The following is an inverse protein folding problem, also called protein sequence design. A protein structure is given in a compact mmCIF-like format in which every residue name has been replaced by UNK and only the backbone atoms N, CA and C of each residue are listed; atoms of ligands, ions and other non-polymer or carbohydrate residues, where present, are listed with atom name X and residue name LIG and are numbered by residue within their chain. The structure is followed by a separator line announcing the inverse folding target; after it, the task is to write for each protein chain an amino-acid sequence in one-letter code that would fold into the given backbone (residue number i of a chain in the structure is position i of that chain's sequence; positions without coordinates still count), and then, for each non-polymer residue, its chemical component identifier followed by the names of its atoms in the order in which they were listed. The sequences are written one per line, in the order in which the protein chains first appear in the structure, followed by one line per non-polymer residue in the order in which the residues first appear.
data_IF_619679450484
#
_entry.id   IF_619679450484
#
_cell.length_a   1.000
_cell.length_b   1.000
_cell.length_c   1.000
_cell.angle_alpha   90.00
_cell.angle_beta   90.00
_cell.angle_gamma   90.00
#
_symmetry.space_group_name_H-M   'P 1'
#
loop_
_entity.id
_entity.type
_entity.pdbx_description
1 polymer ?
#
# COMPACT_ATOMS: atom_id res chain seq x y z
N UNK A 1 24.75 4.61 -0.11
CA UNK A 1 24.37 3.27 -0.25
C UNK A 1 24.25 1.97 -1.27
N UNK A 2 25.13 0.72 -1.00
CA UNK A 2 25.55 -0.13 -1.81
C UNK A 2 24.27 -0.78 -2.87
N UNK A 3 23.81 -1.17 -4.14
CA UNK A 3 23.59 -2.36 -4.30
C UNK A 3 22.62 -3.14 -3.54
N UNK A 4 23.31 -3.80 -2.26
CA UNK A 4 22.90 -4.93 -1.43
C UNK A 4 22.24 -4.35 -0.06
N UNK A 5 22.54 -3.08 0.32
CA UNK A 5 22.12 -1.98 1.42
C UNK A 5 20.73 -1.48 0.85
N UNK A 6 20.31 -1.03 -0.46
CA UNK A 6 19.30 -0.86 -1.31
C UNK A 6 18.97 -2.09 -1.35
N UNK A 7 18.52 -3.07 -1.57
CA UNK A 7 17.94 -4.33 -1.99
C UNK A 7 17.46 -5.01 -1.09
N UNK A 8 18.39 -4.77 0.47
CA UNK A 8 17.75 -5.17 1.93
C UNK A 8 16.75 -4.09 2.10
N UNK A 9 17.14 -3.08 2.47
CA UNK A 9 16.00 -1.70 2.86
C UNK A 9 14.65 -1.87 1.89
N UNK A 10 14.82 -2.02 0.88
CA UNK A 10 13.47 -1.69 -0.06
C UNK A 10 12.83 -3.01 -0.04
N UNK A 11 13.55 -4.50 0.19
CA UNK A 11 12.63 -5.48 0.40
C UNK A 11 12.28 -5.67 2.14
N UNK A 12 12.60 -4.92 3.33
CA UNK A 12 12.20 -4.67 4.58
C UNK A 12 10.89 -3.64 4.31
N UNK A 13 11.33 -2.59 3.95
CA UNK A 13 10.03 -1.58 3.40
C UNK A 13 8.79 -2.21 2.92
N UNK A 14 9.02 -3.14 1.24
CA UNK A 14 7.93 -3.84 1.31
C UNK A 14 7.18 -4.16 2.14
N UNK A 15 8.08 -4.95 2.77
CA UNK A 15 7.21 -6.23 4.07
C UNK A 15 6.34 -5.38 4.75
N UNK A 16 6.88 -4.26 5.02
CA UNK A 16 6.52 -3.25 6.25
C UNK A 16 5.20 -2.59 5.63
N UNK A 17 4.94 -2.01 4.73
CA UNK A 17 4.07 -1.19 4.03
C UNK A 17 3.10 -2.50 3.73
N UNK A 18 3.25 -4.01 3.06
CA UNK A 18 2.36 -5.00 3.13
C UNK A 18 1.61 -4.50 3.91
N UNK A 19 1.99 -5.17 5.55
CA UNK A 19 1.18 -5.04 6.41
C UNK A 19 0.72 -4.66 7.26
N UNK A 20 0.96 -2.86 6.77
CA UNK A 20 0.11 -1.29 7.25
C UNK A 20 -0.92 -1.88 5.84
N UNK A 21 -0.86 -2.00 4.51
CA UNK A 21 -1.39 -2.18 3.57
C UNK A 21 -2.94 -3.29 4.11
N UNK A 22 -2.79 -4.08 4.86
CA UNK A 22 -3.41 -5.17 5.19
C UNK A 22 -4.34 -4.93 6.37
N UNK A 23 -3.82 -4.44 7.07
CA UNK A 23 -4.38 -3.76 8.33
C UNK A 23 -5.30 -2.44 8.02
N UNK A 24 -4.89 -1.54 7.24
CA UNK A 24 -5.32 -0.72 6.84
C UNK A 24 -7.22 -1.48 5.98
N UNK A 25 -6.88 -2.16 5.33
CA UNK A 25 -8.30 -3.15 4.38
C UNK A 25 -8.71 -3.73 5.88
N UNK A 26 -8.36 -4.38 6.86
CA UNK A 26 -9.03 -5.08 7.75
C UNK A 26 -9.88 -3.96 8.38
N UNK A 27 -9.36 -2.36 8.83
CA UNK A 27 -9.69 -1.45 9.21
C UNK A 27 -10.74 -1.32 8.67
N UNK A 28 -10.67 -0.92 7.67
CA UNK A 28 -12.18 -0.59 6.36
C UNK A 28 -12.92 -1.40 6.51
N UNK A 29 -12.65 -2.72 6.35
CA UNK A 29 -13.84 -3.32 6.52
C UNK A 29 -14.79 -3.39 7.79
N UNK A 30 -13.84 -3.20 8.90
CA UNK A 30 -14.52 -2.93 10.17
C UNK A 30 -15.48 -1.61 10.00
N UNK A 31 -15.07 -1.01 9.67
CA UNK A 31 -15.62 0.32 9.26
C UNK A 31 -17.01 0.42 8.61
N UNK A 32 -17.00 -0.41 7.59
CA UNK A 32 -17.84 -1.52 6.68
C UNK A 32 -18.82 -1.26 7.19
N UNK A 33 -18.84 -2.61 8.02
CA UNK A 33 -19.78 -3.58 8.69
C UNK A 33 -20.01 -2.64 10.30
N UNK A 34 -19.61 -1.77 10.91
CA UNK A 34 -20.09 -0.62 11.28
C UNK A 34 -21.40 0.32 10.73
N UNK A 35 -21.02 0.32 9.53
CA UNK A 35 -21.74 1.58 8.59
C UNK A 35 -23.13 0.90 8.17
N UNK A 36 -22.78 -0.64 8.03
CA UNK A 36 -24.15 -1.27 7.08
C UNK A 36 -25.08 -1.20 8.59
N UNK A 37 -24.66 -1.47 10.06
CA UNK A 37 -25.50 -1.44 10.98
C UNK A 37 -26.05 -0.24 11.13
N UNK A 38 -25.42 0.99 11.07
CA UNK A 38 -25.70 2.44 11.11
C UNK A 38 -26.66 2.30 10.33
N UNK A 39 -26.86 1.87 8.42
CA UNK A 39 -27.51 2.62 7.90
C UNK A 39 -28.58 1.23 8.03
N UNK A 40 -28.84 -0.05 8.52
CA UNK A 40 -30.15 -0.81 9.33
C UNK A 40 -30.69 0.08 10.33
N UNK A 41 -30.37 0.61 11.10
CA UNK A 41 -30.65 1.40 12.43
C UNK A 41 -31.54 2.80 11.57
N UNK A 42 -30.82 2.85 10.75
CA UNK A 42 -31.53 4.38 10.17
C UNK A 42 -32.82 4.35 9.35
N UNK A 43 -32.73 2.72 8.31
CA UNK A 43 -33.72 2.30 7.43
C UNK A 43 -35.22 2.01 8.52
N UNK A 44 -34.70 1.55 9.79
CA UNK A 44 -35.57 0.95 10.76
C UNK A 44 -36.20 2.14 11.52
N UNK A 45 -35.73 3.32 11.87
CA UNK A 45 -35.97 4.83 12.28
C UNK A 45 -35.91 4.36 13.65
N UNK A 46 -34.49 3.60 13.93
CA UNK A 46 -34.24 3.22 15.26
C UNK A 46 -32.74 4.17 15.48
N UNK A 47 -33.21 4.98 16.77
CA UNK A 47 -31.39 6.16 16.86
C UNK A 47 -29.88 4.83 16.87
N UNK A 48 -29.39 5.81 16.36
CA UNK A 48 -27.97 5.05 16.30
C UNK A 48 -27.30 5.11 16.97
N UNK A 49 -26.84 3.93 17.11
CA UNK A 49 -25.92 3.36 18.79
C UNK A 49 -24.92 3.85 18.95
N UNK A 50 -23.72 3.98 17.44
CA UNK A 50 -22.24 3.75 17.33
C UNK A 50 -22.57 5.61 16.55
N UNK A 51 -22.26 6.63 18.26
CA UNK A 51 -22.41 7.84 18.20
C UNK A 51 -20.78 8.01 17.31
N UNK A 52 -19.87 7.26 17.85
CA UNK A 52 -18.71 7.71 17.81
C UNK A 52 -18.09 7.26 16.22
N UNK A 53 -18.53 6.70 15.73
CA UNK A 53 -18.11 6.44 14.08
C UNK A 53 -17.65 7.59 13.50
N UNK A 54 -18.32 8.57 12.84
CA UNK A 54 -17.75 9.46 12.37
C UNK A 54 -16.48 9.90 12.64
N UNK A 55 -16.02 10.31 14.11
CA UNK A 55 -14.74 10.92 14.59
C UNK A 55 -13.87 9.73 14.60
N UNK A 56 -14.13 8.37 14.89
CA UNK A 56 -13.37 7.55 14.34
C UNK A 56 -12.90 6.96 13.36
N UNK A 57 -13.86 7.35 12.35
CA UNK A 57 -13.48 7.11 10.85
C UNK A 57 -12.76 8.21 10.38
N UNK A 58 -13.08 9.63 10.42
CA UNK A 58 -11.99 10.73 10.44
C UNK A 58 -10.65 11.15 10.87
N UNK A 59 -10.61 10.35 12.34
CA UNK A 59 -9.28 10.00 12.82
C UNK A 59 -8.41 9.37 12.21
N UNK A 60 -8.94 8.03 11.69
CA UNK A 60 -8.36 6.63 10.52
C UNK A 60 -8.12 7.09 9.62
N UNK A 61 -8.78 7.87 8.82
CA UNK A 61 -8.38 8.53 7.51
C UNK A 61 -7.17 9.51 7.45
N UNK A 62 -7.25 10.37 8.84
CA UNK A 62 -6.09 11.30 9.00
C UNK A 62 -4.93 10.56 9.40
N UNK A 63 -4.56 9.86 10.13
CA UNK A 63 -3.80 8.69 10.54
C UNK A 63 -3.45 7.95 9.29
N UNK A 64 -4.18 7.39 8.64
CA UNK A 64 -3.46 6.64 7.31
C UNK A 64 -2.97 7.50 5.92
N UNK A 65 -4.01 8.81 6.33
CA UNK A 65 -2.90 9.83 5.40
C UNK A 65 -1.33 9.93 5.59
N UNK A 66 -1.29 10.34 6.69
CA UNK A 66 -0.15 11.08 7.63
C UNK A 66 1.27 9.79 7.22
N UNK A 67 0.82 8.32 7.00
CA UNK A 67 1.85 7.44 7.32
C UNK A 67 1.80 7.05 5.72
N UNK A 68 1.56 7.28 4.72
CA UNK A 68 1.44 7.17 3.54
C UNK A 68 2.21 8.36 3.05
N UNK A 69 2.05 9.63 3.70
CA UNK A 69 3.24 10.76 3.46
C UNK A 69 4.41 10.41 4.04
N UNK A 70 4.46 9.97 5.04
CA UNK A 70 5.93 9.77 5.69
C UNK A 70 6.92 8.44 4.72
N UNK A 71 6.37 7.76 4.59
CA UNK A 71 6.44 7.08 3.20
C UNK A 71 7.16 7.15 2.01
N UNK A 72 6.32 7.89 1.74
CA UNK A 72 6.55 8.90 0.03
C UNK A 72 8.30 9.10 -0.44
N UNK A 73 8.84 10.00 0.88
CA UNK A 73 10.58 10.22 0.73
C UNK A 73 11.15 8.75 0.76
N UNK A 74 11.03 8.36 1.33
CA UNK A 74 11.74 6.63 0.85
C UNK A 74 11.62 6.16 -0.23
N UNK A 75 10.50 6.20 -0.72
CA UNK A 75 10.32 5.37 -2.32
C UNK A 75 10.74 6.41 -3.17
N UNK A 76 10.86 7.52 -3.19
CA UNK A 76 11.28 8.63 -4.21
C UNK A 76 13.07 8.43 -4.36
N UNK A 77 13.55 8.37 -2.88
CA UNK A 77 14.66 8.00 -2.95
C UNK A 77 14.99 6.58 -3.13
N UNK A 78 14.91 5.59 -2.86
CA UNK A 78 14.89 4.49 -3.28
C UNK A 78 14.99 4.20 -5.16
N UNK A 79 13.82 4.53 -5.45
CA UNK A 79 14.43 4.70 -6.92
C UNK A 79 15.19 5.84 -7.39
N UNK A 80 15.48 6.79 -6.85
CA UNK A 80 16.64 7.56 -7.35
C UNK A 80 17.69 7.09 -7.23
N UNK A 81 18.15 6.55 -6.12
CA UNK A 81 19.21 5.49 -5.97
C UNK A 81 19.62 4.23 -6.90
N UNK A 82 18.89 3.73 -7.07
CA UNK A 82 18.41 2.24 -7.70
C UNK A 82 18.85 2.72 -9.63
N UNK A 83 18.16 3.97 -9.77
CA UNK A 83 19.12 4.94 -11.13
C UNK A 83 20.65 4.99 -11.13
N UNK A 84 21.05 5.78 -10.29
CA UNK A 84 22.24 6.40 -10.17
C UNK A 84 23.22 5.20 -10.02
N UNK A 85 22.88 4.06 -9.57
CA UNK A 85 23.72 2.96 -9.38
C UNK A 85 24.05 2.52 -10.93
N UNK A 86 25.44 2.48 -11.37
CA UNK A 86 26.13 1.81 -12.44
C UNK A 86 25.58 -0.12 -12.59
N UNK A 87 25.15 -0.04 -14.07
CA UNK A 87 24.63 -1.62 -14.36
C UNK A 87 25.55 -2.78 -14.09
N UNK A 88 27.05 -2.30 -13.99
CA UNK A 88 28.46 -3.31 -13.27
C UNK A 88 28.01 -3.19 -12.06
N UNK A 89 27.36 -2.59 -11.30
CA UNK A 89 27.58 -2.50 -9.62
C UNK A 89 26.10 -3.40 -8.98
N UNK A 90 25.29 -3.89 -9.99
CA UNK A 90 24.03 -4.68 -10.50
C UNK A 90 24.67 -6.52 -10.15
N UNK A 91 25.82 -6.99 -9.20
CA UNK A 91 26.67 -7.94 -9.36
C UNK A 91 25.39 -9.25 -9.41
N UNK A 92 25.75 -9.99 -10.34
CA UNK A 92 25.71 -11.67 -10.72
C UNK A 92 24.84 -12.09 -9.21
N UNK A 93 25.69 -12.17 -7.80
CA UNK A 93 25.44 -12.65 -6.69
C UNK A 93 23.60 -12.14 -6.16
N UNK A 94 23.80 -10.77 -6.09
CA UNK A 94 22.35 -10.04 -5.94
C UNK A 94 21.02 -10.62 -6.66
N UNK A 95 21.42 -11.61 -7.98
CA UNK A 95 19.99 -11.86 -8.77
C UNK A 95 18.88 -12.78 -7.62
N UNK A 96 19.61 -13.55 -6.68
CA UNK A 96 18.44 -14.26 -5.52
C UNK A 96 18.14 -13.39 -5.09
N UNK A 97 18.63 -12.31 -3.99
CA UNK A 97 17.53 -11.00 -3.20
C UNK A 97 17.04 -10.49 -4.26
N UNK A 98 17.49 -10.25 -6.02
CA UNK A 98 16.52 -9.31 -6.55
C UNK A 98 15.22 -10.37 -6.83
N UNK A 99 15.04 -11.18 -7.04
CA UNK A 99 13.84 -12.59 -6.98
C UNK A 99 13.08 -11.92 -5.92
N UNK A 100 13.79 -12.72 -4.53
CA UNK A 100 13.18 -12.20 -3.62
C UNK A 100 12.16 -10.74 -3.30
N UNK A 101 12.80 -9.92 -3.55
CA UNK A 101 12.20 -8.84 -3.53
C UNK A 101 10.75 -8.68 -4.93
N UNK A 102 10.99 -8.81 -5.65
CA UNK A 102 9.87 -9.19 -7.01
C UNK A 102 8.57 -10.21 -6.41
N UNK A 103 9.26 -11.55 -5.84
CA UNK A 103 7.94 -11.97 -4.58
C UNK A 103 7.14 -11.40 -3.95
N UNK A 104 7.99 -10.20 -3.20
CA UNK A 104 7.52 -9.39 -2.13
C UNK A 104 6.86 -8.43 -2.48
N UNK A 105 7.19 -7.76 -3.81
CA UNK A 105 6.01 -6.43 -4.37
C UNK A 105 5.48 -7.18 -5.03
N UNK A 106 4.66 -8.80 -5.26
CA UNK A 106 3.90 -9.21 -5.70
C UNK A 106 2.82 -9.23 -4.82
N UNK A 107 3.15 -9.75 -3.61
CA UNK A 107 2.52 -9.90 -2.31
C UNK A 107 1.46 -8.26 -1.94
N UNK A 108 2.69 -7.52 -2.02
CA UNK A 108 2.06 -6.22 -1.88
C UNK A 108 1.03 -5.37 -2.34
N UNK A 109 1.27 -6.12 -3.57
CA UNK A 109 -0.16 -5.76 -4.69
C UNK A 109 -1.05 -6.22 -4.32
N UNK A 110 -1.27 -7.94 -4.19
CA UNK A 110 -2.26 -8.33 -3.75
C UNK A 110 -2.87 -7.86 -2.29
N UNK A 111 -1.83 -7.50 -1.23
CA UNK A 111 -2.24 -6.45 -0.32
C UNK A 111 -3.27 -5.04 -0.97
N UNK A 112 -3.22 -4.67 -1.64
CA UNK A 112 -3.54 -3.67 -2.20
C UNK A 112 -4.94 -3.61 -2.98
N UNK A 113 -4.68 -4.92 -3.73
CA UNK A 113 -6.03 -4.75 -4.06
C UNK A 113 -7.26 -5.74 -3.22
N UNK A 114 -6.79 -5.85 -2.14
CA UNK A 114 -7.75 -6.49 -0.70
C UNK A 114 -8.51 -5.16 -0.66
N UNK A 115 -7.12 -4.03 -0.05
CA UNK A 115 -7.81 -3.25 0.07
C UNK A 115 -8.51 -1.80 -0.28
N UNK A 116 -8.22 -1.95 -1.97
CA UNK A 116 -8.92 -1.29 -2.84
C UNK A 116 -10.72 -2.05 -2.88
N UNK A 117 -10.56 -3.50 -2.85
CA UNK A 117 -11.61 -3.95 -2.66
C UNK A 117 -12.67 -3.93 -1.10
N UNK A 118 -11.68 -3.67 -0.14
CA UNK A 118 -12.82 -2.93 1.29
C UNK A 118 -13.39 -1.52 0.63
N UNK A 119 -12.42 -0.61 0.58
CA UNK A 119 -12.50 0.37 -0.08
C UNK A 119 -14.15 0.80 -1.09
N UNK A 120 -14.08 -0.53 -2.36
CA UNK A 120 -15.00 -0.59 -2.86
C UNK A 120 -16.53 -0.72 -2.45
N UNK A 121 -16.47 -1.91 -1.56
CA UNK A 121 -17.31 -1.93 -0.57
C UNK A 121 -17.93 -1.24 0.40
N UNK A 122 -17.11 0.05 1.00
CA UNK A 122 -17.33 1.08 1.87
C UNK A 122 -18.11 1.86 1.40
N UNK A 123 -17.36 2.80 -0.29
CA UNK A 123 -17.87 3.37 -1.03
C UNK A 123 -19.29 3.67 -1.43
N UNK A 124 -19.67 1.94 -1.61
CA UNK A 124 -21.34 1.29 -2.41
C UNK A 124 -21.79 1.59 -0.55
N UNK A 125 -21.74 1.43 0.22
CA UNK A 125 -22.46 1.90 1.27
C UNK A 125 -22.54 3.35 1.74
N UNK A 126 -21.05 3.83 2.04
CA UNK A 126 -21.65 5.06 2.33
C UNK A 126 -22.28 5.97 1.28
N UNK A 127 -22.44 5.64 -0.26
CA UNK A 127 -23.24 6.61 -0.62
C UNK A 127 -24.94 6.89 -0.50
N UNK A 128 -25.30 5.72 0.42
CA UNK A 128 -26.82 5.81 0.81
C UNK A 128 -26.76 6.96 2.73
N UNK A 129 -25.16 6.99 3.28
CA UNK A 129 -25.07 7.79 4.38
C UNK A 129 -25.30 9.76 4.43
N UNK A 130 -26.11 9.90 5.01
CA UNK A 130 -26.31 11.08 4.85
C UNK A 130 -26.35 11.93 6.29
N UNK A 131 -26.07 11.21 7.60
CA UNK A 131 -26.57 11.36 9.11
C UNK A 131 -25.03 11.80 9.42
N UNK A 132 -23.78 11.57 8.63
CA UNK A 132 -22.68 12.47 9.37
C UNK A 132 -21.57 12.53 8.16
N UNK A 133 -20.45 13.71 8.33
CA UNK A 133 -19.63 14.09 7.23
C UNK A 133 -18.71 13.01 7.35
N UNK A 134 -18.05 12.64 6.75
CA UNK A 134 -17.30 11.15 6.60
C UNK A 134 -16.06 11.80 5.57
N UNK A 135 -14.97 11.87 6.06
CA UNK A 135 -13.75 11.73 5.32
C UNK A 135 -13.43 10.83 4.15
N UNK A 136 -14.24 10.99 3.11
CA UNK A 136 -14.41 9.33 1.97
C UNK A 136 -13.18 9.80 1.01
N UNK A 137 -13.46 11.76 0.83
CA UNK A 137 -12.32 12.32 0.01
C UNK A 137 -11.20 12.15 -0.14
N UNK A 138 -10.76 11.90 1.39
CA UNK A 138 -9.46 11.76 1.92
C UNK A 138 -8.89 10.51 1.58
N UNK A 139 -10.09 9.07 2.27
CA UNK A 139 -9.82 7.62 1.74
C UNK A 139 -9.51 7.32 0.30
N UNK A 140 -10.33 8.07 -0.47
CA UNK A 140 -9.97 7.63 -2.19
C UNK A 140 -8.63 8.21 -2.24
N UNK A 141 -8.27 9.55 -1.71
CA UNK A 141 -6.98 10.07 -2.63
C UNK A 141 -6.01 9.10 -2.18
N UNK A 142 -6.05 8.60 -0.30
CA UNK A 142 -5.15 7.54 -0.12
C UNK A 142 -4.79 6.35 -0.93
N UNK A 143 -6.09 5.76 -1.14
CA UNK A 143 -5.95 4.56 -1.96
C UNK A 143 -5.84 4.45 -3.64
N UNK A 144 -5.70 6.27 -4.46
CA UNK A 144 -5.18 6.40 -5.45
C UNK A 144 -3.28 6.39 -5.64
N UNK A 145 -3.56 7.04 -4.32
CA UNK A 145 -1.43 6.96 -3.80
C UNK A 145 -1.42 5.66 -3.61
N UNK A 146 -1.44 4.93 -2.78
CA UNK A 146 -1.27 3.30 -2.55
C UNK A 146 -1.39 2.29 -3.77
N UNK A 147 -2.44 2.82 -4.89
CA UNK A 147 -2.47 2.01 -5.93
C UNK A 147 -0.99 2.67 -7.34
N UNK A 148 -0.68 3.96 -6.93
CA UNK A 148 0.22 4.71 -7.72
C UNK A 148 1.78 3.95 -7.19
N UNK A 149 1.98 3.94 -5.71
CA UNK A 149 3.42 3.72 -5.05
C UNK A 149 3.16 2.16 -5.25
N UNK A 150 2.36 1.13 -5.44
CA UNK A 150 2.35 -0.13 -5.77
C UNK A 150 2.95 -0.51 -7.07
N UNK A 151 2.89 0.62 -7.93
CA UNK A 151 3.24 0.33 -8.97
C UNK A 151 4.70 0.96 -9.55
N UNK A 152 4.79 1.87 -8.46
CA UNK A 152 6.24 1.97 -9.13
C UNK A 152 7.38 1.21 -8.01
N UNK A 153 6.86 0.44 -7.12
CA UNK A 153 7.57 -0.72 -6.56
C UNK A 153 7.73 -1.90 -7.28
N UNK A 154 6.57 -2.55 -7.70
CA UNK A 154 6.47 -3.58 -8.60
C UNK A 154 7.34 -3.25 -9.76
N UNK A 155 7.61 -1.89 -10.87
CA UNK A 155 8.26 -1.23 -11.60
C UNK A 155 9.91 -1.54 -11.36
N UNK A 156 9.97 -0.75 -9.87
CA UNK A 156 11.62 -0.90 -9.47
C UNK A 156 12.02 -2.30 -9.38
N UNK A 157 10.97 -3.17 -8.84
CA UNK A 157 11.53 -4.55 -8.42
C UNK A 157 11.83 -5.25 -9.60
N UNK A 158 11.09 -5.11 -10.52
CA UNK A 158 11.27 -5.59 -12.04
C UNK A 158 13.06 -5.08 -12.88
N UNK A 159 12.59 -3.80 -12.50
CA UNK A 159 13.74 -3.23 -12.84
C UNK A 159 15.17 -3.45 -12.67
N UNK A 160 15.32 -3.81 -11.16
CA UNK A 160 16.20 -4.29 -10.38
C UNK A 160 16.46 -5.87 -10.99
N UNK A 161 15.24 -6.93 -11.13
CA UNK A 161 15.69 -7.95 -10.90
C UNK A 161 16.05 -8.69 -12.56
N UNK A 162 16.40 -7.34 -13.92
CA UNK A 162 16.67 -7.56 -15.13
C UNK A 162 17.99 -7.16 -14.79
N UNK A 163 18.27 -6.01 -14.30
CA UNK A 163 19.64 -5.88 -14.51
C UNK A 163 20.80 -6.50 -13.69
N UNK A 164 20.52 -7.38 -12.58
CA UNK A 164 20.81 -8.27 -12.03
C UNK A 164 21.19 -9.54 -12.46
N UNK A 165 20.29 -9.63 -13.20
CA UNK A 165 19.81 -11.52 -14.12
C UNK A 165 20.49 -10.82 -15.79
N UNK A 166 20.62 -9.79 -15.90
CA UNK A 166 21.34 -9.55 -17.43
C UNK A 166 23.16 -9.50 -17.25
N UNK A 167 23.50 -9.15 -15.50
CA UNK A 167 24.95 -9.76 -15.44
C UNK A 167 25.59 -10.88 -14.74
N UNK A 168 24.46 -11.87 -14.64
CA UNK A 168 24.76 -13.33 -14.23
C UNK A 168 24.60 -14.00 -15.74
N UNK A 169 24.36 -13.89 -16.44
CA UNK A 169 24.40 -14.36 -17.77
C UNK A 169 26.35 -13.82 -18.26
N UNK A 170 26.44 -12.98 -17.79
CA UNK A 170 27.92 -12.56 -18.11
C UNK A 170 29.05 -13.26 -17.67
N UNK A 171 28.64 -13.70 -16.26
CA UNK A 171 29.95 -14.47 -15.72
C UNK A 171 29.43 -16.12 -15.52
N UNK A 172 28.90 -16.16 -16.42
CA UNK A 172 28.46 -17.48 -16.12
C UNK A 172 29.15 -18.41 -17.48
N UNK A 173 30.93 -17.93 -17.14
CA UNK A 173 31.56 -19.26 -17.86
C UNK A 173 31.97 -19.82 -17.13
#
# INVERSE_FOLDING_TARGET
MTCEELLTNISHQCDLLRDEIAAAAQALREFNRRLEQILQQLRKNIDVRDGDFAAQFNAYCLDFRKQLDDREPFWTQARAAARQNKDSDWTADLALPAKGLNSRAKTLSRACDELTTAYDLFAKNYKNFTAAKLNVWLLTACQSDVEVLTGKILFLAREIAKKTEKNRGQNAF
#
